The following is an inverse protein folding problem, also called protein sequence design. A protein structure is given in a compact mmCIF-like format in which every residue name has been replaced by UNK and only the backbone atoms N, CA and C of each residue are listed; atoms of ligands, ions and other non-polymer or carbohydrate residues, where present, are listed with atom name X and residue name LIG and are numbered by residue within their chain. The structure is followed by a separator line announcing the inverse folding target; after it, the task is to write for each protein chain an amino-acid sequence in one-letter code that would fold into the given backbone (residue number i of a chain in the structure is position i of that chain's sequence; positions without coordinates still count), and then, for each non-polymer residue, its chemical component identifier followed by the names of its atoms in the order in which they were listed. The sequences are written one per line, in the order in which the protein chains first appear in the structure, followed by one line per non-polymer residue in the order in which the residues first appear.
data_IF_494850121126
#
_entry.id   IF_494850121126
#
_cell.length_a   1.000
_cell.length_b   1.000
_cell.length_c   1.000
_cell.angle_alpha   90.00
_cell.angle_beta   90.00
_cell.angle_gamma   90.00
#
_symmetry.space_group_name_H-M   'P 1'
#
loop_
_entity.id
_entity.type
_entity.pdbx_description
1 polymer ?
#
# COMPACT_ATOMS: atom_id res chain seq x y z
N UNK A 1 -9.63 -4.13 -16.27
CA UNK A 1 -10.36 -5.44 -15.41
C UNK A 1 -9.78 -5.80 -14.92
N UNK A 2 -10.38 -6.38 -13.44
CA UNK A 2 -9.46 -7.40 -12.25
C UNK A 2 -8.96 -8.50 -12.54
N UNK A 3 -10.14 -9.25 -13.27
CA UNK A 3 -9.73 -10.70 -13.57
C UNK A 3 -8.88 -11.08 -14.21
N UNK A 4 -8.56 -9.92 -15.44
CA UNK A 4 -7.66 -9.92 -16.90
C UNK A 4 -6.45 -9.35 -15.78
N UNK A 5 -6.33 -8.34 -15.22
CA UNK A 5 -4.82 -8.23 -14.78
C UNK A 5 -4.31 -9.36 -13.64
N UNK A 6 -5.09 -10.18 -12.49
CA UNK A 6 -4.82 -11.34 -11.73
C UNK A 6 -4.27 -12.62 -12.94
N UNK A 7 -4.81 -12.45 -14.01
CA UNK A 7 -4.74 -13.51 -14.84
C UNK A 7 -3.29 -13.48 -15.29
N UNK A 8 -2.91 -12.06 -15.80
CA UNK A 8 -1.46 -11.71 -16.44
C UNK A 8 -0.49 -12.04 -15.53
N UNK A 9 -0.97 -11.07 -13.94
CA UNK A 9 -0.14 -11.60 -13.36
C UNK A 9 0.93 -13.12 -12.76
N UNK A 10 -0.67 -14.07 -13.13
CA UNK A 10 -0.33 -15.28 -12.75
C UNK A 10 0.67 -15.68 -13.85
N UNK A 11 0.47 -15.52 -15.07
CA UNK A 11 1.42 -15.54 -16.11
C UNK A 11 2.77 -15.58 -15.85
N UNK A 12 2.72 -14.51 -15.47
CA UNK A 12 4.47 -13.64 -15.05
C UNK A 12 4.75 -14.18 -13.51
N UNK A 13 4.17 -15.41 -12.97
CA UNK A 13 4.36 -15.87 -11.45
C UNK A 13 4.51 -14.94 -10.65
N UNK A 14 3.56 -13.96 -10.79
CA UNK A 14 3.32 -12.92 -9.35
C UNK A 14 2.05 -13.55 -8.69
N UNK A 15 2.34 -13.80 -7.22
CA UNK A 15 1.48 -14.66 -6.54
C UNK A 15 0.44 -13.87 -6.32
N UNK A 16 -1.07 -14.22 -6.79
CA UNK A 16 -1.82 -14.22 -6.59
C UNK A 16 -3.09 -14.96 -5.64
N UNK A 17 -4.28 -13.91 -4.57
CA UNK A 17 -5.42 -14.48 -3.52
C UNK A 17 -5.49 -16.03 -4.36
N UNK A 18 -5.54 -17.00 -3.58
CA UNK A 18 -6.40 -17.90 -4.08
C UNK A 18 -7.76 -17.78 -3.94
N UNK A 19 -8.55 -18.12 -4.92
CA UNK A 19 -10.01 -18.05 -5.62
C UNK A 19 -10.70 -19.17 -7.00
N UNK A 20 -11.50 -18.56 -6.87
CA UNK A 20 -12.49 -19.52 -8.27
C UNK A 20 -11.84 -18.16 -9.39
N UNK A 21 -11.80 -19.10 -10.25
CA UNK A 21 -10.97 -18.65 -11.48
C UNK A 21 -12.07 -17.85 -12.43
N UNK A 22 -12.89 -16.90 -11.90
CA UNK A 22 -14.00 -16.12 -12.30
C UNK A 22 -15.04 -16.40 -11.83
N UNK A 23 -16.02 -15.65 -12.50
CA UNK A 23 -17.67 -16.17 -11.55
C UNK A 23 -17.72 -17.27 -11.66
N UNK A 24 -18.60 -17.63 -10.55
CA UNK A 24 -18.79 -18.64 -9.68
C UNK A 24 -19.81 -19.29 -10.72
N UNK A 25 -19.66 -20.97 -10.54
CA UNK A 25 -20.65 -21.77 -11.89
C UNK A 25 -22.04 -22.03 -10.84
N UNK A 26 -22.98 -22.57 -11.75
CA UNK A 26 -24.14 -22.67 -11.30
C UNK A 26 -24.20 -23.78 -9.98
N UNK A 27 -23.25 -24.79 -10.20
CA UNK A 27 -23.83 -26.10 -9.83
C UNK A 27 -22.70 -25.62 -8.22
N UNK A 28 -24.06 -26.35 -7.40
CA UNK A 28 -23.74 -25.98 -5.76
C UNK A 28 -22.27 -26.94 -5.43
N UNK A 29 -22.56 -28.23 -6.17
CA UNK A 29 -21.39 -29.10 -5.79
C UNK A 29 -19.91 -28.34 -6.33
N UNK A 30 -19.62 -28.11 -7.11
CA UNK A 30 -18.83 -27.64 -7.68
C UNK A 30 -18.58 -26.01 -7.08
N UNK A 31 -19.34 -25.15 -6.46
CA UNK A 31 -19.15 -24.27 -5.66
C UNK A 31 -18.25 -24.78 -4.30
N UNK A 32 -18.73 -25.35 -4.05
CA UNK A 32 -18.58 -26.29 -2.32
C UNK A 32 -17.37 -26.84 -2.24
N UNK A 33 -16.61 -27.29 -3.94
CA UNK A 33 -14.96 -28.01 -4.04
C UNK A 33 -14.64 -26.93 -4.18
N UNK A 34 -14.81 -25.28 -4.70
CA UNK A 34 -14.28 -24.96 -5.01
C UNK A 34 -13.76 -23.95 -3.84
N UNK A 35 -14.91 -24.12 -2.88
CA UNK A 35 -14.64 -23.67 -1.25
C UNK A 35 -13.53 -23.96 -0.13
N UNK A 36 -13.75 -25.80 -0.28
CA UNK A 36 -12.67 -26.50 0.13
C UNK A 36 -11.72 -26.74 -0.36
N UNK A 37 -10.92 -25.96 -2.17
CA UNK A 37 -10.02 -26.23 -2.12
C UNK A 37 -9.14 -24.22 -1.89
N UNK A 38 -9.93 -23.64 -1.81
CA UNK A 38 -9.51 -22.09 -1.23
C UNK A 38 -9.25 -22.38 0.08
N UNK A 39 -10.06 -23.00 0.80
CA UNK A 39 -9.99 -23.21 3.15
C UNK A 39 -10.82 -21.63 3.04
N UNK A 40 -11.20 -22.28 4.32
CA UNK A 40 -12.13 -21.29 5.49
C UNK A 40 -11.27 -20.40 5.76
N UNK A 41 -11.49 -19.45 6.17
CA UNK A 41 -12.82 -18.48 5.86
C UNK A 41 -12.89 -18.03 4.37
N UNK A 42 -14.18 -17.57 3.84
CA UNK A 42 -13.56 -17.59 2.57
C UNK A 42 -14.54 -16.10 2.02
N UNK A 43 -14.37 -15.18 1.39
CA UNK A 43 -15.08 -14.02 0.88
C UNK A 43 -15.65 -14.24 -0.46
N UNK A 44 -16.70 -14.00 -0.50
CA UNK A 44 -17.46 -13.72 -1.84
C UNK A 44 -17.39 -12.25 -2.22
N UNK A 45 -17.16 -11.85 -3.20
CA UNK A 45 -17.37 -10.39 -3.85
C UNK A 45 -18.37 -10.70 -5.18
N UNK A 46 -18.79 -9.31 -5.44
CA UNK A 46 -19.53 -9.17 -6.66
C UNK A 46 -18.40 -8.75 -7.77
N UNK A 47 -18.40 -9.31 -8.78
CA UNK A 47 -17.59 -9.08 -9.70
C UNK A 47 -17.55 -7.73 -10.29
N UNK A 48 -18.94 -6.70 -10.38
CA UNK A 48 -18.90 -5.56 -10.65
C UNK A 48 -19.08 -4.37 -9.30
N UNK A 49 -18.38 -4.71 -8.22
CA UNK A 49 -18.60 -4.50 -6.67
C UNK A 49 -17.29 -3.51 -6.92
N UNK A 50 -17.12 -2.69 -6.04
CA UNK A 50 -16.06 -2.32 -5.57
C UNK A 50 -16.13 -1.30 -4.19
N UNK A 51 -15.31 -0.72 -3.86
CA UNK A 51 -15.40 0.05 -2.37
C UNK A 51 -16.07 -0.80 -0.87
N UNK A 52 -15.80 -2.01 -0.96
CA UNK A 52 -16.39 -2.73 0.39
C UNK A 52 -17.90 -3.43 0.13
N UNK A 53 -18.37 -2.81 -1.36
CA UNK A 53 -19.44 -3.26 -1.27
C UNK A 53 -19.76 -3.98 -2.15
N UNK A 54 -20.92 -5.35 -1.63
CA UNK A 54 -21.00 -6.49 -2.52
C UNK A 54 -20.13 -7.42 -1.96
N UNK A 55 -19.68 -7.63 -0.67
CA UNK A 55 -18.69 -8.37 -0.28
C UNK A 55 -19.36 -9.03 1.20
N UNK A 56 -19.18 -10.22 0.80
CA UNK A 56 -19.47 -11.34 2.48
C UNK A 56 -18.51 -12.11 2.30
N UNK A 57 -18.40 -12.16 4.00
CA UNK A 57 -17.23 -13.10 4.80
C UNK A 57 -18.49 -14.43 4.75
N UNK A 58 -18.05 -15.97 4.61
CA UNK A 58 -17.83 -16.81 4.86
C UNK A 58 -17.15 -17.57 5.78
N UNK A 59 -17.43 -18.30 7.02
CA UNK A 59 -16.53 -18.89 7.87
C UNK A 59 -16.46 -20.95 7.62
N UNK A 60 -17.83 -21.12 7.35
CA UNK A 60 -18.05 -22.22 6.98
C UNK A 60 -18.96 -22.90 5.99
N UNK A 61 -19.14 -23.48 5.74
CA UNK A 61 -19.58 -24.33 4.20
C UNK A 61 -21.33 -24.21 4.74
N UNK A 62 -21.76 -24.65 5.83
CA UNK A 62 -23.04 -24.64 6.04
C UNK A 62 -24.00 -23.13 5.53
N UNK A 63 -23.42 -22.27 5.63
CA UNK A 63 -23.87 -20.98 5.02
C UNK A 63 -23.86 -20.17 3.68
N UNK A 64 -22.56 -20.92 3.13
CA UNK A 64 -22.00 -20.97 1.90
C UNK A 64 -23.21 -20.30 0.84
N UNK A 65 -23.77 -21.19 0.39
CA UNK A 65 -24.86 -21.05 -0.51
C UNK A 65 -25.79 -20.18 -0.15
N UNK A 66 -26.12 -20.06 0.62
CA UNK A 66 -27.07 -18.58 1.25
C UNK A 66 -26.07 -17.81 1.30
N UNK A 67 -25.42 -17.19 1.40
CA UNK A 67 -24.29 -16.14 1.47
C UNK A 67 -24.59 -15.89 0.04
N UNK A 68 -23.95 -16.99 -1.21
CA UNK A 68 -24.08 -16.59 -2.36
C UNK A 68 -25.42 -15.87 -3.21
N UNK A 69 -26.44 -16.99 -3.06
CA UNK A 69 -27.36 -16.16 -3.58
C UNK A 69 -28.03 -14.62 -2.78
N UNK A 70 -27.56 -14.44 -1.41
CA UNK A 70 -27.98 -13.10 -0.60
C UNK A 70 -26.56 -12.14 -1.32
N UNK A 71 -25.52 -12.37 -2.11
CA UNK A 71 -24.58 -11.43 -2.46
C UNK A 71 -24.73 -11.27 -4.05
N UNK A 72 -25.55 -12.27 -4.93
CA UNK A 72 -25.52 -11.88 -5.86
C UNK A 72 -27.05 -11.62 -6.02
N UNK A 73 -27.76 -11.97 -5.46
CA UNK A 73 -29.32 -10.67 -5.24
C UNK A 73 -28.66 -9.32 -4.77
N UNK A 74 -27.97 -8.89 -3.76
CA UNK A 74 -27.40 -7.40 -3.51
C UNK A 74 -26.31 -6.98 -4.55
N UNK A 75 -25.92 -7.92 -5.37
CA UNK A 75 -25.17 -7.38 -6.38
C UNK A 75 -25.87 -7.07 -8.14
N UNK A 76 -26.60 -7.65 -8.48
CA UNK A 76 -28.02 -7.30 -9.32
C UNK A 76 -28.67 -5.80 -9.03
N UNK A 77 -29.27 -5.91 -8.00
CA UNK A 77 -29.39 -4.67 -7.34
C UNK A 77 -28.53 -3.47 -7.37
N UNK A 78 -27.32 -3.48 -7.09
CA UNK A 78 -26.41 -2.66 -6.76
C UNK A 78 -25.76 -2.39 -7.98
N UNK A 79 -25.48 -3.46 -8.53
CA UNK A 79 -24.30 -2.90 -9.94
C UNK A 79 -25.22 -3.68 -10.93
N UNK A 80 -26.44 -4.11 -11.39
CA UNK A 80 -27.19 -4.87 -12.46
C UNK A 80 -26.26 -5.83 -12.64
N UNK A 81 -25.76 -6.34 -12.09
CA UNK A 81 -25.40 -7.89 -12.91
C UNK A 81 -24.98 -8.53 -11.37
N UNK A 82 -25.55 -9.98 -11.20
CA UNK A 82 -25.51 -11.08 -9.85
C UNK A 82 -23.90 -11.54 -10.02
N UNK A 83 -23.30 -11.94 -10.79
CA UNK A 83 -22.17 -11.98 -11.12
C UNK A 83 -21.26 -11.66 -9.97
N UNK A 84 -20.80 -13.30 -9.20
CA UNK A 84 -19.95 -13.15 -7.92
C UNK A 84 -19.08 -14.15 -7.98
N UNK A 85 -17.74 -13.66 -7.78
CA UNK A 85 -16.42 -14.88 -7.73
C UNK A 85 -16.20 -14.69 -5.47
N UNK A 86 -15.15 -15.87 -5.74
CA UNK A 86 -14.52 -15.91 -4.40
C UNK A 86 -13.67 -16.10 -3.83
N UNK A 87 -12.73 -15.78 -3.06
CA UNK A 87 -11.12 -15.79 -2.41
C UNK A 87 -11.34 -16.14 -1.11
N UNK A 88 -9.78 -16.35 -1.14
CA UNK A 88 -9.43 -16.34 0.40
C UNK A 88 -9.73 -15.92 1.14
N UNK A 89 -10.44 -15.88 2.34
CA UNK A 89 -10.45 -14.04 3.10
C UNK A 89 -8.94 -14.20 3.58
N UNK A 90 -7.94 -13.34 3.60
CA UNK A 90 -7.22 -12.77 4.70
C UNK A 90 -7.59 -11.78 5.96
N UNK A 91 -7.04 -12.67 7.15
CA UNK A 91 -7.63 -12.33 8.49
C UNK A 91 -6.62 -10.89 9.09
N UNK A 92 -5.53 -11.13 8.46
CA UNK A 92 -4.33 -9.84 9.88
C UNK A 92 -3.51 -9.75 8.49
N UNK A 93 -4.60 -9.23 7.34
CA UNK A 93 -3.25 -9.03 6.33
C UNK A 93 -2.35 -7.80 6.80
N UNK A 94 -1.24 -7.15 5.82
CA UNK A 94 -0.09 -6.66 5.88
C UNK A 94 0.20 -5.94 4.29
N UNK A 95 -0.26 -4.52 4.36
CA UNK A 95 -0.58 -4.26 3.10
C UNK A 95 1.49 -3.93 2.70
N UNK A 96 2.05 -4.26 2.05
CA UNK A 96 3.27 -4.35 1.27
C UNK A 96 3.26 -4.12 -0.29
N UNK A 97 4.61 -3.39 -1.39
CA UNK A 97 4.51 -3.10 -2.26
C UNK A 97 5.69 -3.49 -2.72
N UNK A 98 5.56 -3.06 -3.65
CA UNK A 98 7.17 -3.93 -4.17
C UNK A 98 7.20 -2.35 -5.62
N UNK A 99 8.34 -1.14 -5.42
CA UNK A 99 8.52 -0.66 -6.42
C UNK A 99 8.88 -0.91 -7.62
N UNK A 100 9.13 -1.07 -9.06
CA UNK A 100 9.75 -0.85 -9.88
C UNK A 100 9.68 0.21 -11.00
N UNK A 101 10.86 -0.07 -11.68
CA UNK A 101 11.11 0.82 -12.82
C UNK A 101 11.08 0.00 -14.04
N UNK A 102 10.83 -0.08 -15.50
CA UNK A 102 11.16 -0.32 -16.43
C UNK A 102 10.89 0.61 -17.93
N UNK A 103 11.87 0.53 -18.31
CA UNK A 103 12.26 1.59 -19.55
C UNK A 103 11.23 0.87 -21.15
N UNK A 104 10.72 -0.32 -21.02
CA UNK A 104 9.52 -0.33 -22.10
C UNK A 104 10.36 -0.91 -22.94
N UNK A 105 11.54 -1.41 -22.97
CA UNK A 105 12.57 -1.87 -23.73
C UNK A 105 13.06 -3.45 -23.54
N UNK A 106 12.63 -4.10 -22.55
CA UNK A 106 12.61 -5.12 -22.31
C UNK A 106 13.81 -5.29 -21.02
N UNK A 107 14.14 -3.86 -20.37
CA UNK A 107 14.87 -3.92 -18.96
C UNK A 107 13.36 -3.42 -17.91
N UNK A 108 13.47 -3.79 -16.89
CA UNK A 108 13.28 -3.69 -15.76
C UNK A 108 14.17 -4.04 -14.46
N UNK A 109 14.02 -3.20 -13.70
CA UNK A 109 14.32 -3.52 -11.90
C UNK A 109 13.05 -3.19 -10.72
N UNK A 110 13.34 -3.76 -9.62
CA UNK A 110 12.50 -3.83 -8.39
C UNK A 110 13.96 -3.14 -7.46
N UNK A 111 13.00 -1.53 -6.50
CA UNK A 111 14.07 -1.14 -5.62
C UNK A 111 13.13 -1.45 -4.36
N UNK A 112 12.99 -2.79 -4.67
CA UNK A 112 11.93 -3.46 -2.87
C UNK A 112 10.99 -3.07 -2.92
N UNK A 113 11.25 -3.04 -1.65
CA UNK A 113 9.88 -3.00 -0.66
C UNK A 113 9.48 -2.21 0.38
N UNK A 114 7.96 -1.96 0.61
CA UNK A 114 7.19 -0.83 1.40
C UNK A 114 6.06 -1.31 1.88
N UNK A 115 6.17 -1.18 3.64
CA UNK A 115 5.03 -1.66 4.55
C UNK A 115 4.27 -0.12 4.91
N UNK A 116 3.19 -0.53 4.11
CA UNK A 116 2.30 0.06 4.20
C UNK A 116 0.39 0.31 5.02
N UNK A 117 0.85 -0.60 5.58
CA UNK A 117 -0.14 -1.39 6.09
C UNK A 117 -0.51 -0.07 7.42
N UNK A 118 -0.16 0.90 8.30
CA UNK A 118 -0.70 1.62 9.03
C UNK A 118 -1.54 3.24 8.01
N UNK A 119 -2.82 2.09 7.87
CA UNK A 119 -3.91 3.36 7.54
C UNK A 119 -4.74 3.27 8.24
N UNK A 120 -6.50 4.04 7.55
CA UNK A 120 -6.84 4.41 7.85
C UNK A 120 -7.92 4.50 6.77
N UNK A 121 -9.36 3.82 6.86
CA UNK A 121 -10.21 3.50 5.57
C UNK A 121 -9.50 3.39 4.03
N UNK A 122 -8.32 3.09 4.17
CA UNK A 122 -7.59 2.54 3.37
C UNK A 122 -6.66 3.90 2.72
N UNK A 123 -6.35 4.88 3.66
CA UNK A 123 -5.66 5.92 3.47
C UNK A 123 -4.58 5.25 4.45
N UNK A 124 -3.34 5.35 3.32
CA UNK A 124 -1.99 5.04 3.78
C UNK A 124 -1.82 6.56 4.94
N UNK A 125 -0.90 6.06 6.22
CA UNK A 125 -0.62 7.33 7.10
C UNK A 125 1.11 7.48 7.26
N UNK A 126 1.58 5.81 7.36
CA UNK A 126 2.74 5.98 7.76
C UNK A 126 3.41 4.67 6.80
N UNK A 127 4.07 4.85 6.22
CA UNK A 127 5.07 3.99 5.39
C UNK A 127 6.34 3.89 5.40
N UNK A 128 7.20 3.09 5.16
CA UNK A 128 8.02 2.07 5.46
C UNK A 128 9.17 1.34 4.97
N UNK A 129 10.40 1.65 4.62
CA UNK A 129 11.09 0.78 3.92
C UNK A 129 12.67 0.42 4.62
N UNK A 130 12.90 -0.94 4.09
CA UNK A 130 11.96 -2.42 3.83
C UNK A 130 11.03 -2.48 4.74
N UNK A 131 10.00 -3.60 4.34
CA UNK A 131 8.96 -3.74 5.27
C UNK A 131 9.10 -4.54 5.74
N UNK A 132 9.53 -4.12 7.87
CA UNK A 132 9.70 -5.60 8.95
C UNK A 132 9.63 -6.89 8.73
N UNK A 133 10.59 -7.92 9.48
CA UNK A 133 10.06 -8.76 9.27
C UNK A 133 9.94 -9.67 7.98
N UNK A 134 10.11 -9.22 6.90
CA UNK A 134 9.98 -10.05 5.60
C UNK A 134 11.08 -10.82 5.14
N UNK A 135 11.59 -11.77 5.38
CA UNK A 135 12.72 -12.73 4.54
C UNK A 135 13.49 -12.05 3.22
N UNK A 136 14.39 -11.93 3.40
CA UNK A 136 15.10 -11.48 1.91
C UNK A 136 15.11 -12.42 0.94
N UNK A 137 14.86 -13.34 1.27
CA UNK A 137 14.67 -14.39 0.17
C UNK A 137 13.31 -14.31 -0.62
N UNK A 138 12.33 -14.34 0.38
CA UNK A 138 10.88 -13.90 -0.02
C UNK A 138 10.59 -12.23 -0.69
N UNK A 139 11.25 -11.53 -0.09
CA UNK A 139 11.51 -10.33 -1.16
C UNK A 139 11.75 -10.22 -2.28
N UNK A 140 13.00 -11.19 -2.86
CA UNK A 140 13.75 -11.10 -4.07
C UNK A 140 12.78 -11.72 -5.27
N UNK A 141 12.26 -13.04 -4.30
CA UNK A 141 11.46 -13.64 -4.99
C UNK A 141 10.22 -12.91 -5.77
N UNK A 142 9.75 -12.31 -4.97
CA UNK A 142 8.50 -11.55 -5.09
C UNK A 142 8.72 -10.19 -6.24
N UNK A 143 9.88 -9.83 -5.82
CA UNK A 143 10.86 -8.63 -6.75
C UNK A 143 10.90 -9.28 -8.21
N UNK A 144 11.42 -9.91 -8.08
CA UNK A 144 11.78 -10.52 -9.72
C UNK A 144 10.68 -10.97 -10.55
N UNK A 145 9.64 -11.91 -9.89
CA UNK A 145 8.01 -11.88 -10.57
C UNK A 145 7.80 -10.59 -11.12
N UNK A 146 7.77 -9.15 -10.12
CA UNK A 146 7.60 -8.37 -10.70
C UNK A 146 8.15 -7.64 -11.85
N UNK A 147 9.79 -7.67 -11.51
CA UNK A 147 10.49 -7.27 -12.83
C UNK A 147 9.86 -8.18 -14.11
N UNK A 148 9.65 -9.18 -14.03
CA UNK A 148 9.61 -10.24 -15.32
C UNK A 148 7.46 -9.81 -15.13
N UNK A 149 6.92 -9.76 -14.79
CA UNK A 149 5.59 -9.22 -15.24
C UNK A 149 5.72 -8.00 -16.13
N UNK A 150 6.71 -6.54 -15.22
CA UNK A 150 6.98 -5.65 -16.29
C UNK A 150 7.57 -5.58 -17.69
N UNK A 151 8.41 -6.79 -17.60
CA UNK A 151 9.03 -7.36 -19.33
C UNK A 151 7.82 -7.68 -19.70
N UNK A 152 7.54 -8.64 -19.54
CA UNK A 152 6.03 -9.08 -20.57
C UNK A 152 4.64 -8.42 -20.87
N UNK A 153 4.76 -7.36 -19.90
CA UNK A 153 3.84 -6.31 -20.23
C UNK A 153 4.31 -5.42 -21.35
N UNK A 154 5.26 -5.24 -21.54
CA UNK A 154 6.34 -4.21 -22.34
C UNK A 154 6.13 -2.77 -21.16
N UNK A 155 5.80 -2.82 -20.01
CA UNK A 155 5.79 -1.65 -18.99
C UNK A 155 6.95 -0.49 -19.17
N UNK A 156 6.37 0.55 -19.36
CA UNK A 156 7.02 1.81 -18.79
C UNK A 156 6.88 2.99 -18.26
N UNK A 157 8.32 3.30 -17.25
CA UNK A 157 7.74 4.20 -16.21
C UNK A 157 7.84 3.64 -14.80
N UNK A 158 7.90 4.36 -13.80
CA UNK A 158 7.64 4.08 -12.69
C UNK A 158 6.15 3.59 -12.50
N UNK A 159 6.46 2.49 -11.46
CA UNK A 159 5.37 1.74 -11.19
C UNK A 159 5.41 0.67 -9.78
N UNK A 160 4.19 0.35 -9.25
CA UNK A 160 4.25 -0.10 -7.34
C UNK A 160 3.16 -1.40 -7.85
N UNK A 161 3.62 -2.44 -7.42
CA UNK A 161 2.70 -3.62 -7.53
C UNK A 161 2.26 -4.09 -6.08
N UNK A 162 1.21 -3.57 -5.87
CA UNK A 162 0.29 -3.87 -4.51
C UNK A 162 0.33 -5.24 -3.93
N UNK A 163 0.33 -5.49 -2.84
CA UNK A 163 0.29 -6.97 -2.46
C UNK A 163 -0.57 -7.11 -0.83
N UNK A 164 -1.35 -7.63 -0.56
CA UNK A 164 -1.10 -8.49 0.90
C UNK A 164 -0.16 -8.84 1.06
N UNK A 165 0.74 -9.24 2.31
CA UNK A 165 0.78 -10.19 2.52
C UNK A 165 0.28 -11.01 4.15
N UNK A 166 0.35 -12.03 4.60
CA UNK A 166 0.09 -12.84 5.35
C UNK A 166 0.49 -13.85 5.53
N UNK A 167 1.17 -14.66 6.71
CA UNK A 167 1.74 -16.40 6.84
C UNK A 167 2.95 -16.21 5.88
N UNK A 168 3.33 -15.28 5.83
CA UNK A 168 4.74 -15.46 5.00
C UNK A 168 4.54 -15.51 3.33
N UNK A 169 3.63 -15.04 2.90
CA UNK A 169 3.32 -15.17 1.47
C UNK A 169 2.23 -13.67 1.05
N UNK A 170 2.64 -13.30 -0.21
CA UNK A 170 2.28 -12.26 -0.83
C UNK A 170 1.29 -12.68 -1.81
N UNK A 171 0.45 -11.59 -1.71
CA UNK A 171 -0.89 -11.58 -2.65
C UNK A 171 -1.24 -10.32 -3.05
N UNK A 172 -1.35 -10.66 -4.67
CA UNK A 172 -1.28 -9.28 -5.44
C UNK A 172 -2.34 -8.55 -5.79
N UNK A 173 -2.60 -7.34 -5.55
CA UNK A 173 -3.99 -6.71 -5.58
C UNK A 173 -4.38 -6.13 -6.52
N UNK A 174 -3.21 -5.00 -6.66
CA UNK A 174 -3.66 -4.29 -8.07
C UNK A 174 -1.94 -3.58 -8.35
N UNK A 175 -1.84 -2.71 -9.33
CA UNK A 175 -0.24 -2.13 -10.10
C UNK A 175 -0.72 -0.45 -10.33
N UNK A 176 0.00 0.32 -9.30
CA UNK A 176 -0.50 1.81 -9.74
C UNK A 176 0.73 1.91 -10.74
N UNK A 177 0.08 2.01 -11.76
CA UNK A 177 0.98 2.82 -13.02
C UNK A 177 1.70 4.24 -13.07
N UNK A 178 1.98 4.48 -11.69
CA UNK A 178 2.32 5.98 -11.48
C UNK A 178 3.41 5.98 -10.39
N UNK A 179 4.11 7.44 -9.84
CA UNK A 179 5.01 7.31 -8.55
C UNK A 179 4.08 7.84 -7.67
N UNK A 180 4.04 7.05 -6.45
CA UNK A 180 3.35 7.10 -4.95
C UNK A 180 3.77 7.97 -4.54
N UNK A 181 2.52 8.48 -3.44
CA UNK A 181 3.34 10.03 -2.52
C UNK A 181 4.56 9.10 -1.26
N UNK A 182 4.64 7.38 -1.17
CA UNK A 182 5.96 7.32 -0.44
C UNK A 182 6.57 6.67 -1.15
N UNK A 183 7.10 7.22 -2.38
CA UNK A 183 7.99 6.89 -3.18
C UNK A 183 9.09 7.82 -2.39
N UNK A 184 9.51 8.20 -1.27
CA UNK A 184 11.00 8.91 -0.41
C UNK A 184 11.42 7.80 0.27
N UNK A 185 10.62 6.83 0.86
CA UNK A 185 11.28 5.61 1.73
C UNK A 185 12.14 4.73 1.03
N UNK A 186 11.43 4.90 -0.28
CA UNK A 186 12.57 3.66 -1.00
C UNK A 186 13.65 4.35 -1.67
N UNK A 187 13.71 5.81 -2.36
CA UNK A 187 14.58 6.65 -2.55
C UNK A 187 15.70 6.82 -1.25
N UNK A 188 15.29 6.90 0.04
CA UNK A 188 16.04 6.88 0.77
C UNK A 188 16.98 5.46 1.00
N UNK A 189 16.69 4.49 1.22
CA UNK A 189 17.45 3.24 1.38
C UNK A 189 18.04 2.96 -0.19
N UNK A 190 17.39 3.37 -0.85
CA UNK A 190 18.39 2.61 -1.99
C UNK A 190 19.63 3.72 -3.29
N UNK A 191 19.06 5.22 -2.36
CA UNK A 191 19.66 6.20 -3.33
C UNK A 191 19.31 6.94 -4.66
N UNK A 192 18.26 6.42 -5.20
CA UNK A 192 18.00 6.22 -6.44
C UNK A 192 16.36 7.33 -6.61
N UNK A 193 16.88 8.34 -7.11
CA UNK A 193 16.35 9.34 -7.62
C UNK A 193 14.55 8.66 -8.75
N UNK A 194 13.41 8.23 -7.93
CA UNK A 194 12.41 7.81 -8.89
C UNK A 194 12.04 9.05 -9.56
N UNK A 195 11.11 10.03 -9.25
CA UNK A 195 11.05 10.96 -10.43
C UNK A 195 12.42 11.69 -11.56
N UNK A 196 13.42 11.35 -11.24
CA UNK A 196 14.30 11.20 -12.21
C UNK A 196 14.36 10.49 -13.35
N UNK A 197 14.52 9.31 -12.83
CA UNK A 197 14.78 7.84 -13.41
C UNK A 197 12.94 7.58 -14.03
N UNK A 198 11.90 8.40 -13.80
CA UNK A 198 10.90 8.30 -14.36
C UNK A 198 11.17 9.70 -15.59
N UNK A 199 11.58 10.81 -15.54
CA UNK A 199 11.50 11.36 -16.65
C UNK A 199 12.53 10.94 -17.51
N UNK A 200 13.57 10.68 -17.64
CA UNK A 200 14.54 9.73 -18.56
C UNK A 200 13.95 9.33 -19.21
N UNK A 201 13.36 7.63 -18.58
CA UNK A 201 12.59 6.66 -19.36
C UNK A 201 11.53 7.63 -20.13
N UNK A 202 10.66 8.29 -19.95
CA UNK A 202 9.61 9.57 -20.56
C UNK A 202 10.32 9.99 -22.04
N UNK A 203 11.57 10.41 -21.40
CA UNK A 203 12.19 10.96 -22.28
C UNK A 203 13.28 9.97 -23.41
N UNK A 204 12.45 8.68 -23.67
CA UNK A 204 12.94 7.71 -24.44
C UNK A 204 14.50 7.05 -23.97
N UNK A 205 15.43 7.61 -22.97
CA UNK A 205 16.49 6.86 -22.64
C UNK A 205 16.43 5.50 -21.81
N UNK A 206 16.84 4.38 -22.39
CA UNK A 206 17.13 2.69 -21.48
C UNK A 206 17.22 3.14 -20.14
N UNK A 207 16.94 2.15 -19.34
CA UNK A 207 17.30 1.88 -17.87
C UNK A 207 18.44 1.89 -17.72
N UNK A 208 19.62 2.61 -16.90
CA UNK A 208 20.76 2.83 -17.19
C UNK A 208 21.36 1.77 -15.55
N UNK A 209 20.02 1.64 -15.00
CA UNK A 209 20.69 0.93 -13.76
C UNK A 209 20.10 -0.61 -13.78
N UNK A 210 20.95 -1.33 -13.62
CA UNK A 210 21.25 -2.98 -13.77
C UNK A 210 20.43 -3.21 -11.93
N UNK A 211 20.12 -4.46 -12.01
CA UNK A 211 19.10 -5.13 -10.43
C UNK A 211 20.47 -5.03 -9.76
N UNK A 212 21.89 -6.01 -10.03
CA UNK A 212 22.79 -5.69 -9.57
C UNK A 212 23.47 -4.75 -9.20
N UNK A 213 22.90 -3.33 -9.01
CA UNK A 213 23.27 -1.96 -8.76
C UNK A 213 23.13 -1.42 -7.73
N UNK A 214 21.74 -2.31 -7.48
CA UNK A 214 20.64 -1.46 -6.24
C UNK A 214 21.02 -2.44 -4.93
N UNK A 215 21.38 -1.35 -4.06
CA UNK A 215 21.98 -1.62 -2.72
C UNK A 215 21.08 -0.71 -1.87
N UNK A 216 20.15 -1.59 -0.81
CA UNK A 216 19.51 -1.42 0.61
C UNK A 216 20.31 -1.01 1.43
N UNK A 217 20.43 0.00 1.88
CA UNK A 217 20.86 0.45 3.08
C UNK A 217 20.06 1.35 4.31
N UNK A 218 20.42 0.57 5.75
CA UNK A 218 19.05 0.96 6.49
C UNK A 218 17.81 0.92 6.35
N UNK A 219 17.25 1.91 7.29
CA UNK A 219 15.38 1.76 6.88
C UNK A 219 15.46 3.34 7.22
N UNK A 220 14.08 3.54 6.42
CA UNK A 220 13.18 4.99 6.38
C UNK A 220 12.10 4.45 6.60
N UNK A 221 11.50 5.69 7.40
CA UNK A 221 9.95 5.68 7.79
C UNK A 221 9.43 7.34 7.12
N UNK A 222 8.16 7.34 6.96
CA UNK A 222 7.92 8.31 6.22
C UNK A 222 6.17 8.33 7.08
N UNK A 223 6.06 9.61 7.68
CA UNK A 223 4.89 10.01 7.90
C UNK A 223 4.48 11.28 6.85
N UNK A 224 2.83 11.04 6.92
CA UNK A 224 1.98 12.00 5.86
C UNK A 224 1.62 13.02 6.77
N UNK A 225 1.73 14.46 6.89
CA UNK A 225 1.38 14.79 7.47
C UNK A 225 0.10 16.05 6.74
N UNK A 226 -0.97 15.40 7.33
CA UNK A 226 -2.24 16.37 6.64
C UNK A 226 -2.94 17.38 7.72
N UNK A 227 -3.52 18.39 6.58
CA UNK A 227 -4.54 19.21 7.01
C UNK A 227 -5.76 18.77 7.84
N UNK A 228 -5.75 18.43 9.23
CA UNK A 228 -6.94 17.80 9.48
C UNK A 228 -6.42 17.49 11.32
N UNK A 229 -7.79 17.23 11.92
CA UNK A 229 -8.06 16.92 13.20
C UNK A 229 -7.83 15.70 13.49
N UNK A 230 -6.78 15.18 13.98
CA UNK A 230 -5.93 14.07 14.84
C UNK A 230 -6.66 13.08 15.46
N UNK A 231 -7.83 13.36 15.49
CA UNK A 231 -8.97 12.45 16.49
C UNK A 231 -10.18 12.31 15.27
N UNK A 232 -10.70 13.30 14.80
CA UNK A 232 -11.87 12.85 13.76
C UNK A 232 -11.26 13.14 12.43
N UNK A 233 -10.61 13.24 11.96
CA UNK A 233 -9.83 13.40 10.64
C UNK A 233 -10.75 14.42 10.11
N UNK A 234 -11.35 15.46 10.40
CA UNK A 234 -12.55 16.46 9.71
C UNK A 234 -11.08 17.02 9.39
N UNK A 235 -11.39 17.64 7.61
CA UNK A 235 -10.28 18.67 7.41
C UNK A 235 -10.04 19.46 8.30
N UNK A 236 -9.10 20.37 7.91
CA UNK A 236 -8.96 21.33 8.84
C UNK A 236 -8.10 22.90 7.36
N UNK A 237 -8.80 23.66 6.73
CA UNK A 237 -8.39 24.32 5.98
C UNK A 237 -8.15 25.91 6.88
N UNK A 238 -7.03 26.72 6.29
CA UNK A 238 -7.23 28.07 7.24
C UNK A 238 -5.38 28.02 6.60
N UNK A 239 -5.14 29.29 7.23
CA UNK A 239 -3.81 29.92 7.16
C UNK A 239 -2.64 29.36 7.81
N UNK A 240 -2.03 29.04 7.31
CA UNK A 240 -0.28 28.44 8.03
C UNK A 240 -0.14 30.11 8.61
N UNK A 241 0.06 30.08 10.07
CA UNK A 241 1.26 31.05 10.66
C UNK A 241 2.19 31.30 10.76
N UNK A 242 2.77 29.92 11.08
CA UNK A 242 3.94 29.36 11.51
C UNK A 242 4.54 28.05 10.93
N UNK A 243 5.55 27.92 10.20
CA UNK A 243 5.82 27.04 9.49
C UNK A 243 7.36 26.53 9.91
N UNK A 244 7.91 25.26 10.42
CA UNK A 244 8.69 25.21 10.70
C UNK A 244 9.48 23.46 10.20
N UNK A 245 10.19 23.48 9.38
CA UNK A 245 10.26 21.96 9.15
C UNK A 245 11.55 21.46 9.65
N UNK A 246 11.35 20.11 10.32
CA UNK A 246 13.12 19.55 11.32
C UNK A 246 13.79 19.35 10.55
N UNK A 247 15.26 19.53 10.35
CA UNK A 247 15.89 19.26 9.51
C UNK A 247 17.22 18.38 10.46
N UNK A 248 18.28 18.16 9.65
CA UNK A 248 19.40 17.19 10.43
C UNK A 248 19.78 15.97 9.61
N UNK A 249 20.87 15.46 9.69
CA UNK A 249 21.18 13.97 8.81
C UNK A 249 19.94 12.66 8.95
N UNK A 250 19.89 12.55 8.17
CA UNK A 250 18.37 11.37 7.77
C UNK A 250 17.45 12.05 7.64
N UNK A 251 16.82 13.27 7.74
CA UNK A 251 15.96 13.66 7.63
C UNK A 251 15.34 14.56 6.49
N UNK A 252 14.31 14.40 5.76
CA UNK A 252 13.55 14.71 4.76
C UNK A 252 12.37 15.34 5.03
N UNK A 253 12.13 16.12 4.50
CA UNK A 253 10.72 17.06 4.42
C UNK A 253 10.20 17.53 2.99
N UNK A 254 9.35 16.87 2.26
CA UNK A 254 8.82 17.14 0.75
C UNK A 254 7.04 17.93 1.19
N UNK A 255 7.33 18.96 1.01
CA UNK A 255 5.97 19.88 1.17
C UNK A 255 6.40 21.02 0.13
N UNK A 256 4.64 22.18 0.15
CA UNK A 256 4.39 23.15 -0.63
C UNK A 256 3.79 23.86 0.43
N UNK A 257 3.80 23.45 1.71
CA UNK A 257 3.46 24.77 2.42
C UNK A 257 4.16 25.43 2.89
N UNK A 258 4.32 26.41 3.84
CA UNK A 258 4.97 27.56 4.30
C UNK A 258 3.91 28.42 5.11
N UNK A 259 4.86 29.34 5.88
CA UNK A 259 4.54 30.61 6.57
C UNK A 259 3.52 31.19 5.78
N UNK A 260 2.36 31.71 5.92
CA UNK A 260 1.62 32.35 5.11
C UNK A 260 0.28 32.06 3.36
N UNK A 261 0.82 30.17 3.46
CA UNK A 261 0.13 29.50 2.82
C UNK A 261 -1.27 29.27 3.39
N UNK A 262 -2.55 29.21 2.30
CA UNK A 262 -3.55 29.55 3.15
C UNK A 262 -4.05 28.01 2.24
N UNK A 263 -4.42 26.89 3.00
CA UNK A 263 -4.58 25.37 2.97
C UNK A 263 -6.25 25.03 2.16
N UNK A 264 -6.75 24.98 0.96
CA UNK A 264 -7.66 25.54 0.73
C UNK A 264 -8.98 24.21 1.07
N UNK A 265 -9.89 24.36 1.00
CA UNK A 265 -11.17 23.85 1.98
C UNK A 265 -11.71 22.20 1.14
N UNK A 266 -11.17 22.44 -0.42
CA UNK A 266 -11.43 21.14 -1.16
C UNK A 266 -10.25 20.39 -1.71
N UNK A 267 -9.02 20.43 -1.80
CA UNK A 267 -8.38 19.78 -1.35
C UNK A 267 -8.14 18.74 -0.72
N UNK A 268 -7.09 17.68 -1.36
CA UNK A 268 -6.74 16.72 -0.81
C UNK A 268 -5.83 17.54 0.67
N UNK A 269 -6.17 16.98 1.92
CA UNK A 269 -5.41 17.14 3.14
C UNK A 269 -4.32 17.24 3.10
N UNK A 270 -3.69 15.97 2.49
CA UNK A 270 -1.92 16.18 2.38
C UNK A 270 -1.12 17.63 2.35
N UNK A 271 -0.32 17.49 3.27
CA UNK A 271 0.45 19.58 3.55
C UNK A 271 1.76 18.82 3.39
N UNK A 272 2.01 17.60 3.21
CA UNK A 272 3.89 17.89 3.13
C UNK A 272 3.58 16.12 4.39
N UNK A 273 5.09 15.87 3.54
CA UNK A 273 5.68 14.15 4.49
C UNK A 273 6.91 14.69 4.59
N UNK A 274 7.25 14.13 5.99
CA UNK A 274 7.82 13.97 6.95
C UNK A 274 8.80 12.51 6.90
N UNK A 275 10.07 11.82 6.78
CA UNK A 275 10.85 11.17 6.10
C UNK A 275 12.18 11.33 7.11
N UNK A 276 12.12 10.29 8.06
CA UNK A 276 13.61 9.96 8.16
C UNK A 276 14.23 8.79 7.92
N UNK A 277 15.27 8.57 7.90
CA UNK A 277 16.18 7.43 7.07
C UNK A 277 17.38 7.26 8.59
N UNK A 278 17.69 5.82 8.87
CA UNK A 278 19.12 5.33 9.76
C UNK A 278 19.45 3.97 9.25
N UNK A 279 20.72 3.82 10.54
CA UNK A 279 20.78 2.63 10.14
C UNK A 279 20.59 1.42 10.46
N UNK A 280 19.47 1.94 11.03
CA UNK A 280 18.49 0.65 11.37
C UNK A 280 16.94 1.41 11.90
N UNK A 281 15.59 0.62 11.91
CA UNK A 281 14.70 0.80 11.46
C UNK A 281 14.31 1.68 13.05
N UNK A 282 15.69 1.08 14.38
CA UNK A 282 15.14 1.93 15.36
C UNK A 282 15.70 3.41 15.69
N UNK A 283 16.86 3.52 14.70
CA UNK A 283 17.27 4.68 14.55
C UNK A 283 16.54 5.69 13.85
N UNK A 284 16.00 5.39 12.40
CA UNK A 284 14.78 5.71 12.40
C UNK A 284 13.90 6.41 12.63
N UNK A 285 13.16 5.55 13.72
CA UNK A 285 12.06 5.11 14.76
C UNK A 285 12.73 6.48 15.86
N UNK A 286 13.53 6.69 16.45
CA UNK A 286 14.30 7.89 17.23
C UNK A 286 14.68 9.41 16.19
N UNK A 287 14.80 9.04 15.03
CA UNK A 287 14.74 10.10 14.58
C UNK A 287 13.66 11.08 13.82
N UNK A 288 12.49 9.98 13.72
CA UNK A 288 10.84 10.23 13.59
C UNK A 288 10.71 10.81 14.72
N UNK A 289 10.86 10.42 16.13
CA UNK A 289 10.60 11.06 17.30
C UNK A 289 10.85 12.49 17.57
N UNK A 290 12.06 12.84 17.06
CA UNK A 290 12.82 13.91 17.27
C UNK A 290 12.15 14.79 16.47
N UNK A 291 12.21 14.47 14.88
CA UNK A 291 11.59 15.39 14.06
C UNK A 291 10.31 15.52 13.75
N UNK A 292 8.88 14.63 14.37
CA UNK A 292 8.37 15.39 14.41
C UNK A 292 7.80 16.47 16.18
N UNK A 293 8.52 15.75 17.33
CA UNK A 293 8.63 17.37 17.69
C UNK A 293 9.36 18.88 17.54
N UNK A 294 10.28 18.48 16.74
CA UNK A 294 10.41 19.73 16.23
C UNK A 294 9.56 20.40 14.96
N UNK A 295 9.13 19.65 14.63
CA UNK A 295 7.86 20.05 13.27
C UNK A 295 6.89 21.19 13.81
N UNK A 296 6.54 21.91 13.44
CA UNK A 296 5.84 23.04 13.72
C UNK A 296 4.68 23.45 12.67
N UNK A 297 3.32 23.49 12.89
CA UNK A 297 2.70 24.01 11.89
C UNK A 297 1.53 24.71 12.56
N UNK A 298 1.17 25.87 12.72
CA UNK A 298 0.30 26.68 13.37
C UNK A 298 -0.42 27.47 12.97
N UNK A 299 -1.72 27.55 12.92
CA UNK A 299 -2.58 28.42 12.24
C UNK A 299 -3.94 27.62 11.71
N UNK A 300 -3.58 25.68 11.91
CA UNK A 300 -4.73 25.04 11.21
C UNK A 300 -4.29 23.62 12.47
N UNK A 301 -4.97 22.78 12.26
CA UNK A 301 -4.66 21.22 12.64
C UNK A 301 -4.11 20.49 12.39
N UNK A 302 -3.43 19.70 12.49
CA UNK A 302 -2.47 18.74 11.78
C UNK A 302 -2.46 17.16 12.83
N UNK A 303 -2.28 16.34 11.77
CA UNK A 303 -2.56 14.89 12.44
C UNK A 303 -0.67 14.26 13.04
N UNK A 304 -0.15 15.63 13.10
CA UNK A 304 1.19 15.33 13.44
C UNK A 304 1.48 14.91 14.97
N UNK A 305 0.14 15.30 15.92
CA UNK A 305 -0.60 14.51 17.35
C UNK A 305 0.00 13.18 17.31
N UNK A 306 -0.70 12.69 16.35
CA UNK A 306 -1.70 11.20 16.20
C UNK A 306 -0.05 10.58 15.91
N UNK A 307 1.02 10.89 14.89
CA UNK A 307 1.97 10.47 14.79
C UNK A 307 2.85 10.31 15.93
N UNK A 308 2.95 11.02 16.50
CA UNK A 308 3.39 11.37 17.72
C UNK A 308 3.24 10.01 18.47
N UNK A 309 1.86 9.80 18.75
CA UNK A 309 1.61 8.79 19.49
C UNK A 309 1.74 7.46 18.98
N UNK A 310 1.53 7.43 17.52
CA UNK A 310 1.81 6.13 16.79
C UNK A 310 3.29 5.68 17.22
N UNK A 311 4.68 6.39 16.63
CA UNK A 311 5.82 6.61 16.38
C UNK A 311 6.35 5.86 17.65
N UNK A 312 5.63 5.75 18.79
CA UNK A 312 5.81 5.48 20.12
C UNK A 312 4.98 3.96 20.87
N UNK A 313 4.13 3.76 20.27
CA UNK A 313 3.24 3.05 20.12
C UNK A 313 4.16 1.17 20.35
N UNK A 314 3.57 0.52 21.20
CA UNK A 314 4.66 -0.80 21.32
C UNK A 314 4.49 -1.48 20.46
N UNK A 315 3.43 -1.47 20.00
CA UNK A 315 2.72 -2.60 18.50
C UNK A 315 3.34 -2.19 17.46
N UNK A 316 3.28 -0.70 16.90
CA UNK A 316 3.76 -0.25 15.87
C UNK A 316 5.81 -0.29 16.12
N UNK A 317 6.06 0.37 17.25
CA UNK A 317 7.29 -0.12 17.37
C UNK A 317 8.33 -1.66 16.95
N UNK A 318 7.40 -2.88 17.53
CA UNK A 318 7.69 -4.28 16.80
C UNK A 318 7.50 -4.20 15.79
N UNK A 319 7.04 -3.80 15.12
CA UNK A 319 6.88 -3.87 13.26
C UNK A 319 5.67 -5.05 13.09
N UNK A 320 5.46 -5.37 11.86
CA UNK A 320 4.36 -6.01 11.34
C UNK A 320 3.23 -6.09 11.59
N UNK A 321 2.37 -4.80 12.10
CA UNK A 321 1.29 -4.56 11.84
C UNK A 321 0.02 -4.61 10.30
N UNK A 322 -1.18 -5.10 11.34
CA UNK A 322 -2.04 -5.18 9.67
C UNK A 322 -2.75 -3.70 9.64
N UNK A 323 -3.01 -4.36 8.22
CA UNK A 323 -3.72 -2.98 8.11
C UNK A 323 -5.29 -2.43 9.00
N UNK A 324 -5.83 -3.38 9.44
CA UNK A 324 -6.75 -3.33 10.53
C UNK A 324 -6.08 -2.28 11.60
N UNK A 325 -4.95 -2.53 12.39
CA UNK A 325 -4.00 -2.20 13.46
C UNK A 325 -4.62 -0.52 14.03
N UNK A 326 -4.37 0.26 13.40
CA UNK A 326 -5.04 1.90 13.57
C UNK A 326 -6.62 1.94 13.98
N UNK A 327 -7.46 1.43 13.20
CA UNK A 327 -9.11 1.25 12.82
C UNK A 327 -9.02 0.59 14.43
N UNK A 328 -8.76 -0.55 14.56
CA UNK A 328 -8.46 -1.12 16.28
C UNK A 328 -8.36 -0.32 17.51
N UNK A 329 -7.06 0.16 17.46
CA UNK A 329 -6.34 1.12 18.11
C UNK A 329 -7.47 2.77 18.46
N UNK A 330 -8.06 3.15 17.35
CA UNK A 330 -8.79 4.14 17.42
C UNK A 330 -10.71 4.18 18.23
N UNK A 331 -10.85 3.03 18.09
CA UNK A 331 -12.13 2.59 18.70
C UNK A 331 -11.85 2.42 19.95
N UNK A 332 -11.22 2.01 20.73
CA UNK A 332 -10.40 1.80 21.83
C UNK A 332 -9.97 3.64 22.92
#
# INVERSE_FOLDING_TARGET
DKVSAKHQMRKSGVPTVPGSEGALPDDPDEVLRIARDIGYPVIVKAAAGGGGRGMRVVHNEEVLLSSIEVTQSEAAAAFGSPVVYMEKLLQRPRHVEIQVLADGQGHAVHLGDRDCSLQRRHQKIIEEAPAPGIPDDVREEVGAACVQACIDMGYTGAGTFEFLYEDGRFFFIEMNTRVQVEHPVTEMITGIDIVKQQLLIAGGQPLSIKQSDIKFNGHSIECRINAEDPRTFMPSPGTIKTFHAPGGHGVRVDSHIYSGYAVPPHDDSLSGKLITHGDSREIALKKMRQALDEFIIEGIRTNAALHRELVVDSSFVAGGVSIHYLESKLEH
#
